data_IF_217838492114
#
_entry.id   IF_217838492114
#
_cell.length_a   1.000
_cell.length_b   1.000
_cell.length_c   1.000
_cell.angle_alpha   90.00
_cell.angle_beta   90.00
_cell.angle_gamma   90.00
#
_symmetry.space_group_name_H-M   'P 1'
#
loop_
_entity.id
_entity.type
_entity.pdbx_description
1 polymer ?
#
# COMPACT_ATOMS: atom_id res chain seq x y z
N UNK A 1 3.96 30.71 -21.10
CA UNK A 1 4.24 30.71 -19.71
C UNK A 1 5.01 29.97 -18.76
N UNK A 2 3.87 28.59 -18.37
CA UNK A 2 4.70 27.35 -17.29
C UNK A 2 5.88 26.94 -17.65
N UNK A 3 6.55 27.06 -18.75
CA UNK A 3 7.67 26.49 -18.76
C UNK A 3 9.21 27.18 -18.73
N UNK A 4 8.57 28.63 -18.71
CA UNK A 4 9.64 29.82 -18.26
C UNK A 4 9.78 29.85 -16.45
N UNK A 5 8.41 29.69 -15.74
CA UNK A 5 8.75 29.12 -14.39
C UNK A 5 9.35 28.21 -13.83
N UNK A 6 8.94 27.15 -14.51
CA UNK A 6 10.16 25.78 -13.70
C UNK A 6 11.38 26.03 -15.14
N UNK A 7 11.94 27.04 -15.77
CA UNK A 7 13.15 27.22 -15.99
C UNK A 7 13.71 28.30 -15.09
N UNK A 8 13.19 28.82 -14.37
CA UNK A 8 13.70 29.55 -13.07
C UNK A 8 13.69 28.85 -12.12
N UNK A 9 12.89 27.90 -11.79
CA UNK A 9 12.64 27.24 -10.39
C UNK A 9 13.96 26.39 -10.66
N UNK A 10 14.32 25.59 -11.43
CA UNK A 10 15.82 25.15 -12.00
C UNK A 10 16.82 25.94 -11.45
N UNK A 11 16.76 27.19 -12.01
CA UNK A 11 18.18 28.27 -11.85
C UNK A 11 17.86 28.56 -10.66
N UNK A 12 16.83 28.92 -10.19
CA UNK A 12 16.66 29.18 -8.54
C UNK A 12 17.43 28.23 -7.65
N UNK A 13 16.91 26.96 -7.92
CA UNK A 13 17.54 25.65 -7.08
C UNK A 13 18.97 25.36 -7.01
N UNK A 14 19.33 25.89 -8.26
CA UNK A 14 20.82 25.31 -8.56
C UNK A 14 21.80 26.63 -7.85
N UNK A 15 21.10 27.47 -7.68
CA UNK A 15 21.70 28.97 -7.45
C UNK A 15 21.79 28.84 -5.94
N UNK A 16 20.92 28.16 -5.88
CA UNK A 16 20.46 28.22 -3.95
C UNK A 16 21.51 26.72 -3.75
N UNK A 17 21.67 25.65 -3.97
CA UNK A 17 23.11 24.85 -3.72
C UNK A 17 24.73 25.31 -3.96
N UNK A 18 24.73 26.70 -4.81
CA UNK A 18 25.58 27.12 -5.22
C UNK A 18 26.66 26.42 -6.49
N UNK A 19 25.99 25.71 -7.04
CA UNK A 19 26.26 24.19 -7.79
C UNK A 19 26.92 25.71 -9.36
N UNK A 20 28.30 25.61 -9.80
CA UNK A 20 29.31 25.94 -10.79
C UNK A 20 28.71 25.99 -11.91
N UNK A 21 28.73 27.19 -12.84
CA UNK A 21 27.87 26.63 -14.38
C UNK A 21 26.11 27.16 -14.65
N UNK A 22 25.82 26.17 -15.14
CA UNK A 22 24.21 26.44 -15.42
C UNK A 22 24.17 25.17 -15.27
N UNK A 23 22.09 25.18 -14.95
CA UNK A 23 21.73 23.91 -14.82
C UNK A 23 21.69 22.90 -16.40
N UNK A 24 21.29 22.11 -15.98
CA UNK A 24 21.28 21.00 -17.13
C UNK A 24 20.36 21.90 -18.47
N UNK A 25 20.36 20.97 -19.81
CA UNK A 25 19.56 21.47 -20.62
C UNK A 25 18.31 20.33 -20.59
N UNK A 26 17.07 21.51 -20.48
CA UNK A 26 16.20 20.74 -20.75
C UNK A 26 16.04 19.30 -21.67
N UNK A 27 15.66 18.36 -21.08
CA UNK A 27 15.58 16.87 -21.78
C UNK A 27 14.30 17.39 -22.56
N UNK A 28 14.05 16.44 -23.04
CA UNK A 28 12.56 16.06 -24.30
C UNK A 28 11.36 16.00 -23.29
N UNK A 29 11.15 15.86 -22.11
CA UNK A 29 10.28 16.47 -20.98
C UNK A 29 10.44 17.42 -19.79
N UNK A 30 9.28 17.56 -19.37
CA UNK A 30 9.59 18.41 -17.99
C UNK A 30 10.26 17.57 -17.00
N UNK A 31 9.76 16.21 -16.84
CA UNK A 31 10.20 15.53 -15.72
C UNK A 31 11.34 15.07 -16.03
N UNK A 32 11.99 15.09 -17.08
CA UNK A 32 13.23 14.47 -17.76
C UNK A 32 14.31 15.51 -16.73
N UNK A 33 13.90 16.76 -17.20
CA UNK A 33 14.92 18.06 -17.18
C UNK A 33 14.97 17.47 -15.68
N UNK A 34 13.88 17.62 -14.49
CA UNK A 34 13.56 17.27 -12.97
C UNK A 34 14.37 16.19 -12.54
N UNK A 35 14.56 15.33 -13.37
CA UNK A 35 15.19 13.85 -12.58
C UNK A 35 16.81 14.34 -12.84
N UNK A 36 16.73 14.55 -14.15
CA UNK A 36 18.57 14.88 -14.78
C UNK A 36 19.08 16.23 -13.61
N UNK A 37 18.19 17.26 -13.25
CA UNK A 37 18.46 18.07 -11.92
C UNK A 37 18.88 17.38 -11.25
N UNK A 38 17.38 16.57 -10.34
CA UNK A 38 18.75 15.65 -9.22
C UNK A 38 19.77 14.63 -9.19
N UNK A 39 20.22 13.98 -10.25
CA UNK A 39 20.95 13.29 -10.63
C UNK A 39 22.10 14.33 -10.55
N UNK A 40 22.49 15.25 -10.90
CA UNK A 40 23.66 15.69 -11.49
C UNK A 40 23.64 16.90 -10.25
N UNK A 41 22.89 16.99 -9.43
CA UNK A 41 22.92 17.99 -7.73
C UNK A 41 22.97 16.41 -6.83
N UNK A 42 22.92 15.64 -7.04
CA UNK A 42 23.02 14.83 -5.75
C UNK A 42 24.66 14.48 -4.54
N UNK A 43 25.35 15.05 -5.20
CA UNK A 43 26.65 15.51 -3.99
C UNK A 43 26.47 17.01 -3.80
N UNK A 44 25.55 17.72 -4.21
CA UNK A 44 25.54 18.55 -3.30
C UNK A 44 25.02 18.29 -1.60
N UNK A 45 25.82 19.60 -1.10
CA UNK A 45 25.00 20.14 0.37
C UNK A 45 23.85 20.63 0.63
N UNK A 46 23.33 19.43 1.01
CA UNK A 46 21.66 19.85 1.30
C UNK A 46 20.80 19.32 -0.09
N UNK A 47 21.58 18.75 -1.45
CA UNK A 47 20.92 18.49 -2.53
C UNK A 47 19.78 17.62 -1.86
N UNK A 48 18.79 17.51 -3.19
CA UNK A 48 17.78 16.32 -2.86
C UNK A 48 18.66 15.60 -3.76
N UNK A 49 17.94 14.42 -3.53
CA UNK A 49 18.62 12.95 -3.96
C UNK A 49 17.42 12.06 -4.44
N UNK A 50 17.35 11.51 -5.71
CA UNK A 50 16.70 10.57 -6.02
C UNK A 50 17.32 9.26 -4.82
N UNK A 51 15.85 8.32 -4.92
CA UNK A 51 15.70 7.71 -3.99
C UNK A 51 16.40 6.16 -4.78
N UNK A 52 17.40 5.18 -4.47
CA UNK A 52 17.69 4.39 -5.69
C UNK A 52 16.68 3.31 -4.97
N UNK A 53 15.86 2.49 -6.15
CA UNK A 53 14.98 1.34 -5.59
C UNK A 53 15.59 0.20 -5.79
N UNK A 54 15.34 -1.22 -5.16
CA UNK A 54 15.46 -2.23 -5.27
C UNK A 54 14.84 -3.09 -6.62
N UNK A 55 15.75 -2.98 -7.52
CA UNK A 55 16.23 -4.16 -9.03
C UNK A 55 15.15 -4.89 -9.20
N UNK A 56 14.80 -5.49 -8.00
CA UNK A 56 14.03 -7.14 -7.61
C UNK A 56 13.46 -7.11 -6.43
N UNK A 57 12.33 -6.61 -6.35
CA UNK A 57 11.81 -6.34 -5.19
C UNK A 57 10.56 -8.25 -4.79
N UNK A 58 10.57 -8.49 -6.20
CA UNK A 58 9.85 -9.80 -5.55
C UNK A 58 10.47 -11.00 -4.80
N UNK A 59 11.29 -11.25 -5.00
CA UNK A 59 11.76 -12.51 -4.32
C UNK A 59 11.68 -11.95 -2.77
N UNK A 60 12.13 -10.72 -1.96
CA UNK A 60 11.45 -10.20 -0.52
C UNK A 60 9.80 -10.18 -0.68
N UNK A 61 8.97 -10.01 -1.58
CA UNK A 61 7.68 -10.08 -1.17
C UNK A 61 7.08 -11.52 -1.25
N UNK A 62 8.01 -12.29 -1.84
CA UNK A 62 7.23 -13.63 -2.16
C UNK A 62 7.61 -14.49 -0.60
N UNK A 63 8.70 -13.89 0.07
CA UNK A 63 9.33 -14.84 1.03
C UNK A 63 8.28 -14.32 2.34
N UNK A 64 7.90 -13.44 2.09
CA UNK A 64 7.49 -12.53 3.33
C UNK A 64 8.40 -11.85 4.58
N UNK A 65 9.93 -11.14 3.32
CA UNK A 65 10.64 -10.33 4.12
C UNK A 65 10.66 -8.81 5.26
N UNK A 66 10.35 -9.05 6.27
CA UNK A 66 10.15 -7.53 6.91
C UNK A 66 11.46 -6.79 6.65
N UNK A 67 12.34 -7.20 6.32
CA UNK A 67 13.81 -6.31 6.90
C UNK A 67 13.98 -4.86 6.20
N UNK A 68 13.47 -5.00 4.64
CA UNK A 68 13.53 -4.14 3.76
C UNK A 68 12.02 -3.60 3.13
N UNK A 69 11.39 -2.43 2.88
CA UNK A 69 10.56 -1.65 2.32
C UNK A 69 10.14 -2.31 1.23
N UNK A 70 10.39 -3.93 0.99
CA UNK A 70 9.99 -4.52 -0.60
C UNK A 70 8.90 -3.41 -1.39
N UNK A 71 7.16 -3.83 -0.70
CA UNK A 71 6.45 -3.49 -0.89
C UNK A 71 6.05 -2.16 -1.47
N UNK A 72 6.89 -1.26 -0.88
CA UNK A 72 7.31 -0.02 -1.07
C UNK A 72 7.52 0.39 -3.02
N UNK A 73 8.89 -0.08 -2.74
CA UNK A 73 9.81 0.12 -3.44
C UNK A 73 8.93 -0.51 -4.96
N UNK A 74 8.40 -1.97 -4.89
CA UNK A 74 7.63 -2.74 -5.78
C UNK A 74 6.46 -1.55 -5.88
N UNK A 75 5.93 -1.02 -5.48
CA UNK A 75 4.33 0.24 -5.58
C UNK A 75 4.91 1.37 -6.61
N UNK A 76 6.27 1.88 -5.74
CA UNK A 76 6.77 2.83 -6.49
C UNK A 76 6.71 2.66 -8.22
N UNK A 77 7.66 1.42 -8.09
CA UNK A 77 7.80 1.20 -9.31
C UNK A 77 6.52 0.86 -10.28
N UNK A 78 5.63 0.23 -9.99
CA UNK A 78 4.54 -0.24 -10.89
C UNK A 78 3.41 1.32 -10.75
N UNK A 79 3.91 1.94 -9.94
CA UNK A 79 2.67 3.18 -10.06
C UNK A 79 3.78 4.49 -11.42
N UNK A 80 4.77 3.88 -11.34
CA UNK A 80 5.68 4.78 -12.75
C UNK A 80 5.84 6.01 -12.15
N UNK A 81 6.35 6.36 -10.83
CA UNK A 81 6.81 7.09 -10.34
C UNK A 81 8.33 7.58 -10.11
N UNK A 82 8.58 8.97 -10.06
CA UNK A 82 10.06 9.21 -9.70
C UNK A 82 10.68 9.40 -8.46
N UNK A 83 11.49 8.46 -7.56
CA UNK A 83 10.97 8.87 -6.19
C UNK A 83 12.41 9.72 -5.81
N UNK A 84 12.17 10.82 -4.63
CA UNK A 84 13.63 10.78 -4.38
C UNK A 84 13.08 11.74 -2.83
N UNK A 85 14.47 12.04 -2.27
CA UNK A 85 14.53 12.59 -0.89
C UNK A 85 15.16 13.95 -0.39
N UNK A 86 14.97 14.43 0.99
CA UNK A 86 15.62 15.92 1.19
C UNK A 86 16.54 15.37 2.28
N UNK A 87 17.94 15.71 2.05
CA UNK A 87 18.47 15.48 3.26
C UNK A 87 17.84 16.29 4.65
N UNK A 88 18.02 15.78 5.75
CA UNK A 88 17.81 15.88 7.26
C UNK A 88 16.29 16.15 7.30
N UNK A 89 15.23 15.24 6.22
CA UNK A 89 13.96 14.95 6.75
C UNK A 89 13.41 13.49 6.30
N UNK A 90 14.22 12.98 8.05
CA UNK A 90 14.04 11.27 7.90
C UNK A 90 12.06 11.07 7.72
N UNK A 91 12.50 10.08 6.81
CA UNK A 91 11.14 9.25 6.85
C UNK A 91 10.31 9.49 5.69
N UNK A 92 10.56 11.25 5.11
CA UNK A 92 9.79 11.45 4.07
C UNK A 92 10.10 11.48 2.52
N UNK A 93 9.95 10.32 1.98
CA UNK A 93 9.54 10.42 0.10
C UNK A 93 8.61 11.46 -0.15
N UNK A 94 8.95 12.18 -1.37
CA UNK A 94 8.59 12.65 -2.30
C UNK A 94 8.45 11.85 -4.51
N UNK A 95 7.40 11.38 -4.30
CA UNK A 95 7.07 10.68 -5.75
C UNK A 95 6.53 11.81 -6.48
N UNK A 96 7.50 12.46 -7.76
CA UNK A 96 7.18 12.83 -9.00
C UNK A 96 6.08 11.54 -9.95
N UNK A 97 4.86 12.36 -10.00
CA UNK A 97 4.69 11.32 -11.67
C UNK A 97 5.07 11.80 -12.60
N UNK A 98 5.83 10.93 -13.77
CA UNK A 98 5.84 10.98 -14.61
C UNK A 98 5.60 10.89 -15.71
N UNK A 99 3.92 10.64 -15.66
CA UNK A 99 2.90 10.82 -16.38
C UNK A 99 2.21 12.95 -16.20
N UNK A 100 1.87 12.90 -16.76
CA UNK A 100 0.92 14.30 -16.97
C UNK A 100 -0.15 14.85 -16.35
N UNK A 101 -0.68 15.15 -15.72
CA UNK A 101 -2.22 15.39 -15.64
C UNK A 101 -2.87 16.39 -16.93
N UNK A 102 -4.21 16.25 -17.43
CA UNK A 102 -4.59 16.56 -18.30
C UNK A 102 -4.49 18.59 -18.71
N UNK A 103 -3.69 19.08 -17.92
CA UNK A 103 -3.57 20.31 -18.17
C UNK A 103 -2.13 19.96 -18.05
N UNK A 104 -0.84 18.98 -18.29
CA UNK A 104 0.10 18.97 -18.62
C UNK A 104 1.32 19.24 -17.31
N UNK A 105 0.33 18.79 -16.28
CA UNK A 105 1.34 19.36 -14.87
C UNK A 105 2.01 17.84 -14.43
N UNK A 106 3.36 17.67 -14.00
CA UNK A 106 3.34 16.47 -13.68
C UNK A 106 3.56 16.91 -11.77
N UNK A 107 2.69 16.01 -10.86
CA UNK A 107 2.35 16.02 -9.36
C UNK A 107 3.39 15.43 -8.89
N UNK A 108 3.92 16.10 -7.74
CA UNK A 108 4.05 15.58 -6.83
C UNK A 108 3.56 15.44 -5.26
N UNK A 109 3.78 13.97 -4.94
CA UNK A 109 3.14 14.15 -3.66
C UNK A 109 4.38 13.25 -2.67
N UNK A 110 4.07 13.35 -1.55
CA UNK A 110 4.70 12.53 -0.49
C UNK A 110 3.99 11.47 0.35
N UNK A 111 5.44 10.26 0.88
CA UNK A 111 4.77 9.40 1.54
C UNK A 111 5.61 9.62 2.54
N UNK A 112 4.92 9.34 4.04
CA UNK A 112 5.74 9.02 5.17
C UNK A 112 5.37 7.80 5.45
N UNK A 113 6.08 6.72 5.99
CA UNK A 113 6.21 6.08 6.66
C UNK A 113 5.04 4.91 6.26
N UNK A 114 5.08 4.79 5.31
CA UNK A 114 4.22 3.75 4.33
C UNK A 114 2.97 4.93 3.90
N UNK A 115 2.52 5.78 4.31
CA UNK A 115 1.19 6.19 3.91
C UNK A 115 1.11 7.70 3.42
N UNK A 116 0.06 8.28 2.90
CA UNK A 116 0.50 9.63 2.02
C UNK A 116 0.79 10.81 3.40
N UNK A 117 1.79 11.24 2.81
CA UNK A 117 2.14 12.20 3.55
C UNK A 117 1.48 14.02 3.18
N UNK A 118 2.26 14.95 4.44
CA UNK A 118 0.95 15.83 3.88
C UNK A 118 1.45 17.38 3.20
N UNK A 119 2.27 16.83 2.39
CA UNK A 119 2.71 17.95 1.03
C UNK A 119 2.28 17.34 -0.31
N UNK A 120 1.97 18.33 -1.05
CA UNK A 120 1.25 17.44 -2.36
C UNK A 120 1.64 18.91 -3.23
N UNK A 121 2.09 19.18 -4.01
CA UNK A 121 2.50 20.18 -5.56
C UNK A 121 1.83 19.77 -6.43
N UNK A 122 1.14 20.82 -7.08
CA UNK A 122 0.54 20.86 -8.61
C UNK A 122 1.17 20.31 -9.81
N UNK A 123 2.29 20.80 -9.57
CA UNK A 123 3.48 21.19 -10.48
C UNK A 123 4.82 20.66 -10.03
N UNK A 124 6.00 20.69 -10.72
CA UNK A 124 7.10 20.26 -11.01
C UNK A 124 7.88 22.25 -9.96
N UNK A 125 6.91 23.17 -10.79
CA UNK A 125 6.94 24.73 -10.17
C UNK A 125 7.24 24.88 -8.71
N UNK A 126 6.00 23.83 -8.37
CA UNK A 126 6.04 24.40 -7.08
C UNK A 126 6.70 23.59 -5.73
N UNK A 127 7.35 22.39 -6.29
CA UNK A 127 8.22 21.38 -5.65
C UNK A 127 9.73 21.98 -5.95
N UNK A 128 10.09 22.67 -6.80
CA UNK A 128 11.33 23.30 -6.93
C UNK A 128 11.33 24.78 -5.77
N UNK A 129 10.07 25.75 -5.91
CA UNK A 129 9.89 26.64 -4.81
C UNK A 129 10.73 26.27 -3.54
N UNK A 130 9.92 24.70 -3.50
CA UNK A 130 10.27 24.76 -2.13
C UNK A 130 11.20 23.60 -1.13
N UNK A 131 11.85 22.98 -2.66
CA UNK A 131 12.82 22.55 -2.30
C UNK A 131 14.28 23.98 -2.50
N UNK A 132 13.86 24.70 -3.36
CA UNK A 132 14.83 26.01 -2.85
C UNK A 132 14.87 26.45 -1.65
N UNK A 133 13.42 26.71 -1.01
CA UNK A 133 13.63 27.00 0.39
C UNK A 133 14.51 26.36 0.99
N UNK A 134 14.05 25.39 1.33
CA UNK A 134 14.51 24.38 2.38
C UNK A 134 16.30 24.07 2.30
N UNK A 135 16.78 23.99 0.92
CA UNK A 135 18.06 24.56 0.85
C UNK A 135 18.57 26.03 1.36
N UNK A 136 17.96 26.66 1.29
CA UNK A 136 18.04 28.18 2.13
C UNK A 136 17.97 28.43 3.52
N UNK A 137 17.04 27.47 4.25
CA UNK A 137 16.85 27.51 5.36
C UNK A 137 17.79 26.68 6.17
N UNK A 138 18.03 25.51 5.22
CA UNK A 138 19.62 24.94 5.82
C UNK A 138 21.18 25.47 5.59
N UNK A 139 20.80 26.75 4.68
CA UNK A 139 22.25 27.87 4.76
C UNK A 139 21.89 28.72 6.34
N UNK A 140 20.81 28.13 6.81
CA UNK A 140 20.36 29.72 7.70
C UNK A 140 19.91 31.22 7.16
N UNK A 141 19.57 31.40 5.79
CA UNK A 141 19.13 32.50 5.28
C UNK A 141 17.69 32.62 5.04
N UNK A 142 17.02 31.25 5.33
CA UNK A 142 15.17 31.69 5.70
C UNK A 142 15.31 31.00 6.97
N UNK A 143 14.43 31.77 7.83
CA UNK A 143 13.50 30.96 8.98
C UNK A 143 12.90 30.39 8.93
N UNK A 144 12.33 29.82 9.81
CA UNK A 144 11.36 29.07 9.88
C UNK A 144 9.75 29.01 9.68
N UNK A 145 9.41 30.37 10.16
CA UNK A 145 8.40 31.00 9.33
C UNK A 145 8.58 31.55 7.86
N UNK A 146 8.92 32.06 7.55
CA UNK A 146 9.80 31.96 5.88
C UNK A 146 9.56 30.82 5.29
N UNK A 147 10.28 29.52 5.68
CA UNK A 147 10.01 27.94 5.01
C UNK A 147 8.52 27.59 5.05
N UNK A 148 7.80 27.98 6.16
CA UNK A 148 6.22 27.47 6.36
C UNK A 148 5.58 28.41 5.41
N UNK A 149 5.27 29.37 4.98
CA UNK A 149 5.08 30.50 4.29
C UNK A 149 5.37 29.89 2.69
N UNK A 150 6.38 29.97 2.15
CA UNK A 150 6.72 29.16 0.95
C UNK A 150 6.26 27.61 0.88
N UNK A 151 5.91 26.74 2.10
CA UNK A 151 5.69 25.65 2.08
C UNK A 151 4.09 25.87 1.32
N UNK A 152 3.40 26.76 2.43
CA UNK A 152 1.82 26.89 2.14
C UNK A 152 1.38 27.50 1.12
N UNK A 153 2.62 28.55 0.27
CA UNK A 153 1.90 28.80 -1.35
C UNK A 153 2.31 27.83 -2.11
N UNK A 154 3.47 26.64 -1.55
CA UNK A 154 4.06 25.99 -2.66
C UNK A 154 2.93 24.43 -2.47
N UNK A 155 2.65 24.59 -1.87
CA UNK A 155 1.96 23.19 -2.07
C UNK A 155 0.43 23.39 -2.07
N UNK A 156 -0.51 22.49 -2.36
CA UNK A 156 -1.88 22.69 -2.02
C UNK A 156 -2.32 21.26 -2.37
N UNK A 157 -3.98 21.19 -1.61
CA UNK A 157 -4.53 19.85 -1.64
C UNK A 157 -5.06 19.39 -2.70
N UNK A 158 -5.02 18.25 -3.13
CA UNK A 158 -4.90 17.40 -4.74
C UNK A 158 -6.37 17.07 -4.19
N UNK A 159 -7.42 16.89 -4.58
CA UNK A 159 -8.77 16.59 -4.66
C UNK A 159 -9.69 16.57 -5.67
N UNK A 160 -9.43 16.52 -6.62
CA UNK A 160 -9.77 17.14 -8.20
C UNK A 160 -10.39 15.27 -8.34
N UNK A 161 -10.56 15.56 -9.53
CA UNK A 161 -11.17 13.87 -10.20
C UNK A 161 -10.00 13.37 -10.76
N UNK A 162 -8.82 13.38 -10.98
CA UNK A 162 -7.81 13.25 -11.34
C UNK A 162 -7.14 12.32 -10.13
N UNK A 163 -7.39 12.71 -8.49
CA UNK A 163 -6.79 12.15 -7.65
C UNK A 163 -7.92 10.91 -7.59
N UNK A 164 -8.99 11.06 -7.51
CA UNK A 164 -10.33 10.04 -7.12
C UNK A 164 -10.22 8.92 -7.80
N UNK A 165 -9.27 8.52 -8.97
CA UNK A 165 -9.36 7.20 -8.87
C UNK A 165 -7.82 6.70 -9.59
N UNK A 166 -7.56 5.74 -10.80
CA UNK A 166 -6.41 4.90 -11.12
C UNK A 166 -6.09 5.52 -12.25
N UNK A 167 -6.48 7.08 -12.55
CA UNK A 167 -5.32 8.32 -13.30
C UNK A 167 -4.23 8.75 -12.34
N UNK A 168 -4.60 8.96 -10.90
CA UNK A 168 -3.23 9.21 -10.15
C UNK A 168 -2.40 8.30 -9.92
N UNK A 169 -1.15 8.68 -9.70
CA UNK A 169 -0.22 7.79 -9.64
C UNK A 169 -0.23 7.10 -8.03
N UNK A 170 -0.11 8.43 -7.14
CA UNK A 170 -0.47 7.99 -5.80
C UNK A 170 -1.43 6.61 -5.50
N UNK A 171 -2.69 7.65 -5.88
CA UNK A 171 -3.70 6.70 -5.75
C UNK A 171 -3.22 5.34 -6.59
N UNK A 172 -2.80 5.11 -7.39
CA UNK A 172 -1.92 3.58 -7.43
C UNK A 172 -1.20 3.01 -6.64
N UNK A 173 -0.16 3.66 -6.11
CA UNK A 173 0.84 3.66 -5.09
C UNK A 173 0.08 3.40 -3.95
N UNK A 174 -0.53 4.05 -3.21
CA UNK A 174 -1.60 3.65 -2.40
C UNK A 174 -2.36 2.01 -2.32
N UNK A 175 -2.98 2.06 -3.38
CA UNK A 175 -3.56 0.43 -3.53
C UNK A 175 -3.17 -0.46 -3.84
N UNK A 176 -1.57 -0.29 -4.73
CA UNK A 176 -0.62 -1.41 -3.82
C UNK A 176 -0.31 -1.69 -3.24
N UNK A 177 -0.18 -0.55 -1.91
CA UNK A 177 0.23 -0.70 -0.94
C UNK A 177 -0.70 -1.05 0.38
N UNK A 178 -2.43 -1.05 -0.11
CA UNK A 178 -3.30 -1.49 0.31
C UNK A 178 -3.75 -3.35 0.21
N UNK A 179 -3.21 -3.69 -1.01
CA UNK A 179 -3.71 -4.93 -1.67
C UNK A 179 -2.52 -5.98 -0.62
N UNK A 180 -3.54 -7.21 -0.18
CA UNK A 180 -2.94 -8.31 0.35
C UNK A 180 -1.91 -9.09 -0.19
N UNK A 181 -1.46 -8.60 -0.99
CA UNK A 181 -0.34 -9.83 -2.05
C UNK A 181 0.54 -10.27 -1.15
N UNK A 182 1.32 -8.91 -0.60
CA UNK A 182 2.65 -10.01 0.30
C UNK A 182 1.56 -10.39 1.22
N UNK A 183 0.85 -11.13 2.14
CA UNK A 183 0.10 -11.44 2.66
C UNK A 183 -0.56 -13.00 1.81
N UNK A 184 -0.97 -12.56 0.65
CA UNK A 184 -0.99 -14.25 -0.23
C UNK A 184 0.12 -14.71 -0.83
N UNK A 185 1.28 -14.52 -0.85
CA UNK A 185 2.19 -15.04 -0.78
C UNK A 185 2.69 -16.09 0.45
N UNK A 186 2.30 -15.34 1.52
CA UNK A 186 3.05 -15.95 3.13
C UNK A 186 1.52 -16.95 3.46
N UNK A 187 0.42 -16.66 3.24
CA UNK A 187 -0.66 -17.44 3.51
C UNK A 187 -1.00 -19.03 2.41
N UNK A 188 -0.39 -18.67 1.39
CA UNK A 188 -0.60 -20.39 0.72
C UNK A 188 0.34 -21.42 0.85
N UNK A 189 1.89 -20.39 1.46
CA UNK A 189 2.88 -21.44 1.83
C UNK A 189 2.26 -22.64 3.38
N UNK A 190 0.56 -21.58 4.02
CA UNK A 190 0.10 -22.92 4.83
C UNK A 190 -1.12 -23.33 3.86
N UNK A 191 -1.51 -23.44 2.85
CA UNK A 191 -2.68 -23.70 2.20
C UNK A 191 -3.96 -22.60 2.84
N UNK A 192 -3.73 -21.06 2.69
CA UNK A 192 -4.56 -20.47 3.30
C UNK A 192 -4.66 -19.56 1.95
N UNK A 193 -5.55 -18.16 1.88
CA UNK A 193 -6.08 -17.77 0.99
C UNK A 193 -6.41 -16.08 1.55
N UNK A 194 -5.75 -14.77 1.51
CA UNK A 194 -6.67 -13.57 2.35
C UNK A 194 -8.26 -14.03 1.57
N UNK A 195 -9.34 -12.89 2.29
CA UNK A 195 -10.58 -12.81 1.81
C UNK A 195 -10.66 -11.11 1.21
N UNK A 196 -10.47 -11.49 -0.03
CA UNK A 196 -10.64 -9.95 -0.52
C UNK A 196 -11.90 -10.01 -1.46
N UNK A 197 -12.55 -9.14 -1.67
CA UNK A 197 -13.43 -8.39 -2.33
C UNK A 197 -13.27 -8.51 -3.70
N UNK A 198 -13.68 -8.87 -4.62
CA UNK A 198 -13.77 -8.55 -5.47
C UNK A 198 -14.74 -7.19 -6.09
N UNK A 199 -13.89 -5.90 -6.42
CA UNK A 199 -14.26 -4.90 -7.18
C UNK A 199 -14.72 -5.43 -8.48
N UNK A 200 -15.88 -5.85 -9.37
CA UNK A 200 -16.13 -6.16 -10.14
C UNK A 200 -16.01 -4.67 -11.66
N UNK A 201 -14.86 -4.26 -11.33
CA UNK A 201 -14.30 -3.38 -12.35
C UNK A 201 -13.78 -3.73 -13.45
N UNK A 202 -14.23 -2.85 -14.44
CA UNK A 202 -13.67 -3.60 -15.83
C UNK A 202 -12.11 -3.47 -15.75
N UNK A 203 -11.43 -3.95 -16.82
CA UNK A 203 -10.09 -3.53 -16.87
C UNK A 203 -9.97 -2.40 -18.05
N UNK A 204 -8.51 -1.07 -17.36
CA UNK A 204 -8.61 -0.21 -17.83
C UNK A 204 -7.56 -0.41 -18.84
N UNK A 205 -8.32 -0.79 -20.18
CA UNK A 205 -7.54 -0.86 -21.93
C UNK A 205 -7.08 -0.35 -22.72
N UNK A 206 -7.42 1.16 -22.27
CA UNK A 206 -7.18 2.45 -22.82
C UNK A 206 -5.72 2.47 -22.85
N UNK A 207 -5.57 2.22 -23.83
CA UNK A 207 -3.28 2.83 -24.34
C UNK A 207 -3.24 4.33 -24.29
N UNK A 208 -4.07 5.02 -23.73
CA UNK A 208 -3.83 6.21 -22.86
C UNK A 208 -2.74 6.60 -21.76
N UNK A 209 -2.13 7.22 -21.76
CA UNK A 209 -0.69 7.57 -20.48
C UNK A 209 -0.88 6.56 -19.58
N UNK A 210 -0.12 6.32 -19.02
CA UNK A 210 -0.80 5.35 -17.70
C UNK A 210 -1.43 4.09 -17.44
N UNK A 211 -1.88 3.79 -18.98
CA UNK A 211 -2.64 2.56 -18.77
C UNK A 211 -2.10 1.25 -18.39
N UNK A 212 -0.36 0.99 -18.64
CA UNK A 212 0.09 -0.36 -17.67
C UNK A 212 -0.17 0.00 -16.61
N UNK A 213 0.25 1.21 -15.62
CA UNK A 213 0.37 1.16 -14.08
C UNK A 213 -1.67 0.70 -13.42
N UNK A 214 -2.19 1.26 -14.58
CA UNK A 214 -3.93 0.95 -14.09
C UNK A 214 -4.36 -0.49 -14.50
N UNK A 215 -4.04 -0.96 -15.42
CA UNK A 215 -3.76 -2.21 -15.49
C UNK A 215 -3.33 -2.89 -14.67
N UNK A 216 -2.08 -2.83 -14.06
CA UNK A 216 -0.76 -3.71 -12.96
C UNK A 216 -1.89 -3.63 -11.65
N UNK A 217 -2.60 -2.41 -11.78
CA UNK A 217 -2.84 -1.94 -10.24
C UNK A 217 -4.77 -3.44 -10.62
N UNK A 218 -5.56 -3.06 -11.53
CA UNK A 218 -6.87 -4.40 -11.63
C UNK A 218 -6.44 -5.62 -11.94
N UNK A 219 -4.97 -6.04 -12.71
CA UNK A 219 -4.53 -7.44 -12.38
C UNK A 219 -4.09 -7.62 -11.04
N UNK A 220 -3.60 -7.01 -10.39
CA UNK A 220 -3.64 -7.33 -8.49
C UNK A 220 -4.64 -7.79 -8.11
N UNK A 221 -5.35 -6.94 -8.06
CA UNK A 221 -6.62 -6.77 -6.89
C UNK A 221 -7.52 -7.50 -7.59
N UNK A 222 -8.04 -8.29 -9.35
CA UNK A 222 -8.54 -9.50 -9.57
C UNK A 222 -8.31 -10.70 -9.60
N UNK A 223 -6.72 -10.26 -9.60
CA UNK A 223 -6.02 -12.12 -9.19
C UNK A 223 -5.98 -12.40 -7.93
N UNK A 224 -6.08 -11.27 -6.95
CA UNK A 224 -6.41 -11.39 -5.38
C UNK A 224 -7.65 -11.97 -5.01
N UNK A 225 -8.80 -11.46 -5.62
CA UNK A 225 -9.92 -11.81 -5.93
C UNK A 225 -10.27 -12.94 -6.42
N UNK A 226 -9.76 -13.67 -7.34
CA UNK A 226 -10.12 -15.11 -8.29
C UNK A 226 -9.37 -15.78 -7.90
N UNK A 227 -8.12 -15.52 -7.59
CA UNK A 227 -7.15 -16.89 -8.01
C UNK A 227 -6.31 -16.90 -9.54
N UNK A 228 -6.89 -16.33 -10.28
CA UNK A 228 -6.74 -16.56 -11.69
C UNK A 228 -6.58 -15.38 -12.47
N UNK A 229 -5.37 -15.47 -13.54
CA UNK A 229 -5.10 -14.07 -14.06
C UNK A 229 -5.66 -14.39 -15.71
N UNK A 230 -6.63 -13.44 -15.88
CA UNK A 230 -7.61 -13.15 -17.44
C UNK A 230 -6.51 -11.60 -17.54
N UNK A 231 -5.58 -11.88 -18.59
CA UNK A 231 -5.50 -10.41 -19.46
C UNK A 231 -6.59 -10.43 -20.27
N UNK A 232 -6.53 -8.96 -20.67
CA UNK A 232 -7.50 -8.77 -21.69
C UNK A 232 -7.17 -9.09 -23.32
N UNK A 233 -7.97 -9.24 -23.65
CA UNK A 233 -7.41 -9.91 -25.01
C UNK A 233 -7.16 -8.92 -26.31
N UNK A 234 -7.07 -7.69 -26.00
CA UNK A 234 -6.16 -6.50 -26.51
C UNK A 234 -5.15 -6.55 -26.19
N UNK A 235 -4.52 -7.20 -25.10
CA UNK A 235 -3.23 -6.98 -24.61
C UNK A 235 -2.49 -7.69 -24.30
N UNK A 236 -1.33 -7.84 -25.16
CA UNK A 236 -0.19 -8.85 -25.07
C UNK A 236 0.83 -8.71 -23.60
N UNK A 237 1.53 -9.19 -23.09
CA UNK A 237 2.61 -9.40 -22.25
C UNK A 237 3.46 -8.48 -23.08
N UNK A 238 3.93 -8.68 -24.64
CA UNK A 238 4.83 -8.20 -25.21
C UNK A 238 4.37 -6.82 -25.47
N UNK A 239 3.82 -6.44 -25.20
CA UNK A 239 2.94 -4.75 -25.03
C UNK A 239 3.59 -3.92 -24.17
N UNK A 240 3.77 -4.50 -22.76
CA UNK A 240 4.24 -4.25 -21.45
C UNK A 240 5.80 -3.74 -21.10
N UNK A 241 5.86 -3.12 -20.73
CA UNK A 241 7.46 -2.69 -20.33
C UNK A 241 8.21 -3.43 -19.43
N UNK A 242 9.22 -3.59 -18.70
CA UNK A 242 9.60 -4.54 -18.33
C UNK A 242 9.53 -4.78 -16.33
N UNK A 243 8.71 -3.26 -15.94
CA UNK A 243 8.15 -3.33 -14.61
C UNK A 243 7.05 -4.32 -14.32
N UNK A 244 6.25 -4.10 -15.60
CA UNK A 244 4.82 -4.35 -15.82
C UNK A 244 4.60 -5.86 -16.33
N UNK A 245 5.42 -6.19 -16.82
CA UNK A 245 5.77 -7.28 -17.60
C UNK A 245 6.23 -8.59 -16.38
N UNK A 246 7.07 -8.10 -15.61
CA UNK A 246 7.50 -8.91 -14.17
C UNK A 246 6.44 -9.00 -13.35
N UNK A 247 5.71 -7.66 -13.28
CA UNK A 247 4.64 -8.36 -12.32
C UNK A 247 3.27 -9.49 -13.15
N UNK A 248 3.14 -9.46 -14.35
CA UNK A 248 1.90 -10.48 -15.17
C UNK A 248 3.17 -11.86 -15.07
N UNK A 249 4.34 -12.06 -15.06
CA UNK A 249 5.13 -13.55 -15.21
C UNK A 249 5.09 -13.54 -13.34
N UNK A 250 4.91 -12.87 -12.36
CA UNK A 250 5.08 -13.65 -11.34
C UNK A 250 3.71 -13.59 -10.95
N UNK A 251 2.51 -13.10 -11.75
CA UNK A 251 1.20 -13.34 -11.53
C UNK A 251 0.91 -14.94 -11.80
N UNK A 252 0.75 -15.02 -13.11
CA UNK A 252 1.39 -16.22 -14.00
C UNK A 252 2.05 -17.50 -13.04
N UNK A 253 3.05 -17.35 -12.58
CA UNK A 253 3.57 -18.02 -11.94
C UNK A 253 2.94 -18.77 -10.31
N UNK A 254 2.62 -17.25 -9.76
CA UNK A 254 1.98 -17.46 -8.36
C UNK A 254 0.47 -18.40 -8.96
N UNK A 255 -0.18 -18.35 -10.11
CA UNK A 255 -1.66 -19.15 -10.72
C UNK A 255 -1.31 -20.18 -10.59
N UNK A 256 -0.04 -21.16 -11.53
CA UNK A 256 0.04 -21.93 -11.73
C UNK A 256 0.73 -22.76 -10.34
N UNK A 257 1.39 -22.22 -9.38
CA UNK A 257 1.69 -22.70 -8.51
C UNK A 257 0.03 -23.28 -7.27
N UNK A 258 -0.58 -21.84 -7.58
CA UNK A 258 -2.34 -22.44 -6.59
C UNK A 258 -2.70 -23.66 -7.19
N UNK A 259 -2.66 -23.72 -8.35
CA UNK A 259 -3.68 -24.80 -9.37
C UNK A 259 -3.01 -25.99 -9.43
N UNK A 260 -1.52 -25.96 -8.99
CA UNK A 260 -0.92 -27.40 -8.92
C UNK A 260 -0.34 -27.73 -8.12
N UNK A 261 -0.68 -26.98 -7.19
CA UNK A 261 -0.22 -27.40 -5.40
C UNK A 261 1.45 -27.65 -5.15
N UNK A 262 1.97 -26.62 -5.73
CA UNK A 262 3.18 -26.64 -6.37
C UNK A 262 4.10 -25.56 -5.34
N UNK A 263 5.65 -25.64 -5.25
CA UNK A 263 6.14 -24.55 -5.33
C UNK A 263 6.38 -23.36 -6.35
N UNK A 264 5.76 -22.24 -5.95
CA UNK A 264 5.93 -20.84 -6.77
C UNK A 264 7.58 -21.26 -7.35
N UNK A 265 7.24 -20.67 -8.69
CA UNK A 265 9.53 -20.85 -9.51
C UNK A 265 10.09 -19.75 -8.68
N UNK A 266 9.44 -18.45 -8.38
CA UNK A 266 10.28 -17.02 -7.80
C UNK A 266 10.69 -18.00 -6.28
N UNK A 267 9.72 -18.48 -5.51
CA UNK A 267 10.45 -19.60 -4.30
C UNK A 267 11.49 -20.14 -4.49
N UNK A 268 11.77 -21.21 -5.47
CA UNK A 268 13.02 -21.99 -5.35
C UNK A 268 14.09 -21.02 -6.11
N UNK A 269 13.57 -20.04 -6.87
CA UNK A 269 14.56 -19.53 -7.83
C UNK A 269 15.50 -18.30 -6.17
N UNK A 270 14.85 -18.42 -5.35
CA UNK A 270 15.03 -17.31 -4.07
C UNK A 270 15.71 -18.31 -3.13
N UNK A 271 15.20 -19.67 -2.98
CA UNK A 271 16.15 -20.80 -2.02
C UNK A 271 17.26 -20.73 -2.90
N UNK A 272 17.21 -20.93 -4.06
CA UNK A 272 18.83 -21.11 -4.78
C UNK A 272 20.02 -19.74 -4.62
N UNK A 273 19.43 -18.66 -4.63
CA UNK A 273 19.72 -17.57 -4.69
C UNK A 273 21.07 -17.15 -3.66
N UNK A 274 22.04 -15.83 -4.22
CA UNK A 274 22.72 -15.85 -3.25
C UNK A 274 22.94 -14.71 -2.04
N UNK A 275 21.33 -14.19 -2.02
CA UNK A 275 21.15 -13.98 -1.00
C UNK A 275 21.13 -15.04 0.09
N UNK A 276 22.04 -15.07 1.29
CA UNK A 276 21.67 -15.92 2.51
C UNK A 276 20.15 -15.87 2.94
N UNK A 277 19.84 -14.62 3.19
CA UNK A 277 18.78 -14.16 4.32
C UNK A 277 17.85 -14.46 3.45
N UNK A 278 17.67 -14.01 2.28
CA UNK A 278 15.94 -14.67 1.07
C UNK A 278 15.94 -15.84 0.97
N UNK A 279 17.25 -16.75 1.39
CA UNK A 279 16.98 -18.05 0.68
C UNK A 279 17.21 -18.89 2.05
N UNK A 280 17.47 -18.95 3.14
CA UNK A 280 16.84 -19.10 4.59
C UNK A 280 15.54 -19.11 4.59
N UNK A 281 14.79 -17.34 4.40
CA UNK A 281 13.48 -17.61 4.44
C UNK A 281 12.18 -18.48 3.08
N UNK A 282 12.78 -18.33 1.91
CA UNK A 282 12.74 -19.37 1.10
C UNK A 282 12.38 -20.83 1.49
N UNK A 283 13.38 -21.28 2.06
CA UNK A 283 13.53 -22.44 2.26
C UNK A 283 12.49 -22.94 3.41
N UNK A 284 12.55 -21.91 4.31
CA UNK A 284 11.36 -22.16 5.19
C UNK A 284 9.90 -22.09 5.33
N UNK A 285 9.41 -21.32 4.01
CA UNK A 285 8.56 -20.90 3.61
C UNK A 285 7.91 -22.83 2.28
N UNK A 286 9.26 -23.24 1.79
CA UNK A 286 8.99 -24.41 1.37
C UNK A 286 8.64 -25.37 2.27
N UNK A 287 9.64 -25.79 3.77
CA UNK A 287 9.33 -26.32 4.36
C UNK A 287 7.45 -26.38 5.03
N UNK A 288 7.22 -25.05 5.03
CA UNK A 288 6.01 -24.93 5.20
C UNK A 288 4.81 -25.09 4.42
N UNK A 289 5.14 -25.29 3.06
CA UNK A 289 4.72 -25.84 2.20
C UNK A 289 4.32 -26.98 2.00
N UNK A 290 5.49 -27.72 2.01
CA UNK A 290 5.58 -29.43 2.10
C UNK A 290 4.61 -30.10 2.82
N UNK A 291 4.92 -29.26 4.23
CA UNK A 291 4.26 -29.98 5.55
C UNK A 291 2.90 -29.76 5.46
N UNK A 292 1.95 -28.66 4.99
CA UNK A 292 0.71 -28.40 4.68
C UNK A 292 -0.35 -29.62 3.75
N UNK A 293 0.84 -29.25 2.12
CA UNK A 293 0.44 -30.25 1.18
C UNK A 293 0.78 -31.91 1.61
N UNK A 294 1.73 -32.95 2.52
CA UNK A 294 1.45 -33.57 2.94
C UNK A 294 0.56 -34.03 3.84
N UNK A 295 0.12 -33.48 4.96
CA UNK A 295 -1.09 -33.42 5.90
C UNK A 295 -2.09 -33.49 5.10
N UNK A 296 -2.59 -32.95 3.61
CA UNK A 296 -3.24 -33.14 2.64
C UNK A 296 -3.77 -34.35 2.09
N UNK A 297 -2.91 -34.78 1.88
CA UNK A 297 -2.46 -36.55 1.03
C UNK A 297 -2.63 -37.40 2.18
N UNK A 298 -2.78 -37.06 3.58
CA UNK A 298 -3.32 -38.29 4.20
C UNK A 298 -4.60 -38.94 3.79
N UNK A 299 -4.98 -40.14 3.56
CA UNK A 299 -5.62 -40.65 2.67
C UNK A 299 -7.27 -40.95 4.30
N UNK A 300 -8.20 -40.62 4.24
CA UNK A 300 -9.16 -40.52 4.63
C UNK A 300 -9.16 -42.00 5.67
N UNK A 301 -9.46 -41.86 7.00
CA UNK A 301 -9.45 -43.04 7.64
C UNK A 301 -10.40 -43.88 7.42
N UNK A 302 -10.43 -45.38 7.41
CA UNK A 302 -11.21 -45.79 6.33
C UNK A 302 -12.20 -45.89 7.86
N UNK A 303 -13.53 -46.30 7.56
CA UNK A 303 -15.14 -45.64 7.96
C UNK A 303 -14.82 -46.59 9.23
N UNK A 304 -14.50 -46.34 10.29
CA UNK A 304 -14.32 -46.85 11.89
C UNK A 304 -13.70 -46.10 12.65
N UNK A 305 -13.06 -45.13 12.82
CA UNK A 305 -12.20 -44.38 13.65
C UNK A 305 -13.30 -43.43 14.01
N UNK A 306 -13.89 -43.23 15.18
CA UNK A 306 -14.29 -42.95 16.14
C UNK A 306 -14.49 -41.18 16.23
N UNK A 307 -15.44 -40.67 15.79
CA UNK A 307 -15.76 -39.22 15.60
C UNK A 307 -14.53 -38.60 16.30
N UNK A 308 -13.57 -37.66 15.64
CA UNK A 308 -12.55 -36.71 16.07
C UNK A 308 -13.48 -35.83 16.23
N UNK A 309 -13.22 -35.03 17.41
CA UNK A 309 -13.89 -33.72 18.22
C UNK A 309 -13.76 -32.36 17.18
N UNK A 310 -15.39 -31.74 17.42
CA UNK A 310 -15.74 -30.54 16.85
C UNK A 310 -14.21 -29.80 16.48
N UNK A 311 -13.94 -28.48 15.61
CA UNK A 311 -13.27 -28.05 15.35
C UNK A 311 -12.63 -27.03 16.87
N UNK A 312 -11.34 -26.94 16.82
CA UNK A 312 -10.87 -26.51 17.68
C UNK A 312 -11.85 -25.51 18.75
N UNK A 313 -12.11 -25.06 19.50
CA UNK A 313 -12.53 -23.80 20.24
C UNK A 313 -11.78 -22.44 20.10
N UNK A 314 -12.45 -21.33 19.46
CA UNK A 314 -11.48 -19.99 18.77
C UNK A 314 -10.59 -19.87 20.47
N UNK A 315 -9.18 -20.07 20.28
CA UNK A 315 -8.58 -19.97 21.17
C UNK A 315 -8.43 -18.32 21.45
N UNK A 316 -8.73 -17.98 23.02
CA UNK A 316 -8.49 -16.88 23.63
C UNK A 316 -7.48 -16.52 24.00
N UNK A 317 -7.11 -15.30 23.13
CA UNK A 317 -5.78 -14.73 23.22
C UNK A 317 -5.43 -14.14 24.78
N UNK A 318 -4.55 -13.51 25.52
CA UNK A 318 -4.76 -12.38 26.25
C UNK A 318 -5.67 -10.90 25.94
N UNK A 319 -5.08 -10.53 24.32
CA UNK A 319 -6.05 -9.47 23.55
C UNK A 319 -7.44 -9.39 23.58
N UNK A 320 -8.12 -11.00 22.73
CA UNK A 320 -9.42 -11.21 22.72
C UNK A 320 -9.97 -11.75 23.99
N UNK A 321 -9.73 -11.67 25.13
CA UNK A 321 -10.14 -11.19 26.49
C UNK A 321 -10.09 -10.60 26.88
N UNK A 322 -9.40 -9.49 26.81
CA UNK A 322 -9.79 -7.90 26.75
C UNK A 322 -10.11 -7.38 26.20
N UNK A 323 -10.74 -7.73 24.81
CA UNK A 323 -11.71 -7.11 23.77
C UNK A 323 -12.73 -7.38 24.27
N UNK A 324 -13.15 -8.71 24.42
CA UNK A 324 -14.58 -9.23 24.72
C UNK A 324 -15.40 -8.24 25.62
N UNK A 325 -14.32 -8.26 26.85
CA UNK A 325 -14.50 -7.50 28.11
C UNK A 325 -15.14 -6.01 28.09
N UNK A 326 -13.74 -5.49 27.20
CA UNK A 326 -14.46 -3.74 26.96
C UNK A 326 -15.45 -3.82 26.04
N UNK A 327 -15.73 -4.85 24.74
CA UNK A 327 -17.04 -4.78 24.01
C UNK A 327 -18.20 -5.05 24.90
N UNK A 328 -18.16 -6.00 25.68
CA UNK A 328 -19.30 -6.56 26.61
C UNK A 328 -19.81 -4.87 27.63
N UNK A 329 -19.15 -4.39 28.01
CA UNK A 329 -18.92 -2.92 28.78
C UNK A 329 -19.85 -1.93 27.85
N UNK A 330 -19.15 -1.71 26.54
CA UNK A 330 -19.72 -0.80 25.29
C UNK A 330 -20.72 -1.18 25.02
N UNK A 331 -21.16 -2.31 24.43
CA UNK A 331 -22.68 -2.72 24.56
C UNK A 331 -23.52 -2.67 25.73
N UNK A 332 -23.11 -2.40 26.44
CA UNK A 332 -24.12 -2.61 28.20
C UNK A 332 -24.63 -1.14 27.85
N UNK A 333 -23.62 0.02 27.84
CA UNK A 333 -23.66 1.31 28.00
C UNK A 333 -24.15 2.27 26.40
N UNK A 334 -24.60 1.20 24.95
CA UNK A 334 -25.48 1.83 24.51
C UNK A 334 -26.72 1.29 24.42
N UNK A 335 -26.88 -0.22 25.42
CA UNK A 335 -28.32 -0.40 25.25
C UNK A 335 -29.09 0.42 26.42
N UNK A 336 -28.21 0.47 27.50
CA UNK A 336 -28.78 2.07 28.69
C UNK A 336 -28.95 3.07 28.42
N UNK A 337 -28.11 3.80 26.79
CA UNK A 337 -28.59 4.85 26.52
C UNK A 337 -29.03 5.06 25.59
N UNK A 338 -29.78 3.84 24.72
CA UNK A 338 -30.65 3.84 24.00
C UNK A 338 -29.71 4.18 22.66
N UNK A 339 -29.02 3.82 22.43
CA UNK A 339 -28.40 3.92 20.91
C UNK A 339 -28.88 2.78 20.25
N UNK A 340 -28.90 0.97 20.63
CA UNK A 340 -28.72 0.21 20.04
C UNK A 340 -30.05 -0.39 20.67
N UNK A 341 -30.80 -1.55 20.41
CA UNK A 341 -31.70 -2.71 20.29
C UNK A 341 -31.25 -3.77 20.63
N UNK A 342 -30.60 -4.41 21.35
CA UNK A 342 -30.21 -5.70 21.69
C UNK A 342 -30.83 -6.28 22.68
N UNK A 343 -31.44 -7.79 21.97
CA UNK A 343 -31.89 -9.37 22.91
C UNK A 343 -30.83 -9.76 23.65
N UNK A 344 -31.53 -9.63 25.01
CA UNK A 344 -29.75 -10.41 26.22
C UNK A 344 -29.53 -11.76 25.75
N UNK A 345 -30.70 -12.07 24.84
CA UNK A 345 -30.10 -14.11 24.69
C UNK A 345 -28.94 -13.94 23.75
N UNK A 346 -29.13 -12.57 22.69
CA UNK A 346 -28.03 -12.74 21.22
C UNK A 346 -26.69 -11.85 21.61
N UNK A 347 -26.66 -11.34 23.21
CA UNK A 347 -25.87 -10.42 23.76
C UNK A 347 -24.29 -11.28 23.52
N UNK A 348 -23.83 -12.70 23.17
CA UNK A 348 -23.25 -13.41 23.68
C UNK A 348 -22.78 -13.83 22.16
N UNK A 349 -23.59 -14.13 21.40
CA UNK A 349 -23.43 -14.02 20.21
C UNK A 349 -22.89 -13.10 19.02
N UNK A 350 -23.30 -11.64 19.25
CA UNK A 350 -22.76 -10.56 18.98
C UNK A 350 -21.28 -10.08 19.81
N UNK A 351 -21.32 -10.80 20.52
CA UNK A 351 -19.52 -10.42 20.94
C UNK A 351 -18.84 -11.03 20.45
N UNK A 352 -19.13 -12.62 20.42
CA UNK A 352 -17.84 -13.05 19.44
C UNK A 352 -17.69 -13.07 18.26
N UNK A 353 -19.01 -12.21 17.46
CA UNK A 353 -18.46 -11.77 15.91
C UNK A 353 -18.09 -10.53 16.07
N UNK A 354 -17.99 -9.33 16.89
CA UNK A 354 -17.30 -8.29 17.06
C UNK A 354 -15.52 -8.65 17.30
N UNK A 355 -15.39 -9.19 18.17
CA UNK A 355 -14.45 -9.97 18.92
C UNK A 355 -13.45 -10.83 17.97
N UNK A 356 -14.17 -11.89 16.72
CA UNK A 356 -13.13 -11.74 15.82
C UNK A 356 -13.23 -10.89 14.42
N UNK A 357 -13.85 -10.07 14.35
CA UNK A 357 -13.79 -8.81 13.60
C UNK A 357 -12.85 -8.39 13.63
N UNK A 358 -12.26 -8.06 15.32
CA UNK A 358 -11.62 -6.63 15.77
C UNK A 358 -10.48 -7.47 15.93
N UNK A 359 -10.31 -8.95 16.28
CA UNK A 359 -9.06 -10.04 16.25
C UNK A 359 -8.16 -9.84 15.20
N UNK A 360 -8.84 -10.03 14.02
CA UNK A 360 -8.18 -9.89 12.60
C UNK A 360 -7.73 -8.17 12.22
N UNK A 361 -7.83 -7.10 13.47
CA UNK A 361 -7.66 -6.14 12.75
C UNK A 361 -6.13 -5.69 12.65
N UNK A 362 -5.33 -5.29 12.05
CA UNK A 362 -3.90 -4.74 11.75
C UNK A 362 -3.91 -3.38 12.52
N UNK A 363 -4.85 -2.38 13.58
CA UNK A 363 -4.54 -1.45 13.62
C UNK A 363 -5.83 -1.18 15.01
N UNK A 364 -5.17 -0.14 15.89
CA UNK A 364 -6.67 0.78 16.52
C UNK A 364 -8.02 1.01 15.96
N UNK A 365 -7.73 1.75 14.37
CA UNK A 365 -8.11 2.28 13.43
C UNK A 365 -8.97 1.82 12.71
N UNK A 366 -8.33 0.57 12.36
CA UNK A 366 -8.63 -0.80 11.25
C UNK A 366 -9.91 -1.48 12.47
N UNK A 367 -9.57 -1.76 13.32
CA UNK A 367 -10.12 -2.69 14.82
C UNK A 367 -11.65 -1.46 14.91
N UNK A 368 -11.52 -0.20 15.38
CA UNK A 368 -12.64 0.69 15.42
C UNK A 368 -13.61 0.34 14.15
N UNK A 369 -13.15 0.21 12.81
CA UNK A 369 -13.51 0.47 11.56
C UNK A 369 -14.62 -1.10 11.62
N UNK A 370 -13.67 -2.02 11.35
CA UNK A 370 -14.17 -3.20 11.43
C UNK A 370 -15.37 -3.68 12.65
N UNK A 371 -15.10 -2.93 13.63
CA UNK A 371 -15.49 -3.85 14.76
C UNK A 371 -17.52 -2.81 14.53
N UNK A 372 -17.45 -1.41 13.98
CA UNK A 372 -18.71 -0.88 13.78
C UNK A 372 -19.44 -1.04 12.55
N UNK A 373 -18.77 -1.60 11.76
CA UNK A 373 -19.51 -2.45 10.54
C UNK A 373 -19.69 -3.60 10.67
N UNK A 374 -19.73 -4.33 11.38
CA UNK A 374 -19.58 -5.80 12.13
C UNK A 374 -21.05 -5.28 13.05
N UNK A 375 -20.89 -4.61 13.59
CA UNK A 375 -22.10 -4.22 14.70
C UNK A 375 -23.09 -3.51 13.75
N UNK A 376 -23.15 -2.61 13.02
CA UNK A 376 -24.38 -2.58 11.78
C UNK A 376 -24.85 -3.45 11.15
N UNK A 377 -24.19 -4.65 10.64
CA UNK A 377 -24.79 -5.61 9.61
C UNK A 377 -24.61 -6.43 10.57
N UNK A 378 -24.37 -6.55 11.85
CA UNK A 378 -25.10 -7.61 12.62
C UNK A 378 -26.56 -8.06 12.72
N UNK A 379 -26.98 -9.24 12.11
CA UNK A 379 -28.09 -9.86 12.50
C UNK A 379 -28.73 -10.00 14.13
N UNK A 380 -27.88 -9.71 14.89
CA UNK A 380 -28.01 -10.21 16.44
C UNK A 380 -28.89 -8.64 17.00
N UNK A 381 -28.43 -7.42 16.06
CA UNK A 381 -29.18 -5.87 16.91
C UNK A 381 -30.04 -5.73 16.12
N UNK A 382 -31.12 -5.50 16.89
CA UNK A 382 -32.71 -5.35 16.43
C UNK A 382 -32.76 -3.85 15.72
N UNK A 383 -32.30 -2.66 16.30
CA UNK A 383 -32.06 -1.09 15.69
C UNK A 383 -30.93 -0.23 16.46
N UNK A 384 -30.40 0.33 15.87
CA UNK A 384 -29.16 1.73 15.59
C UNK A 384 -29.93 2.46 15.52
N UNK A 385 -29.90 3.81 16.27
CA UNK A 385 -29.92 4.90 16.65
C UNK A 385 -29.18 6.11 15.83
N UNK A 386 -27.83 6.38 16.13
CA UNK A 386 -26.89 6.83 16.13
C UNK A 386 -26.10 6.61 14.67
N UNK A 387 -25.71 7.39 13.65
CA UNK A 387 -24.85 7.47 12.51
C UNK A 387 -23.11 6.39 13.02
N UNK A 388 -23.14 5.90 12.27
CA UNK A 388 -21.61 4.92 12.02
C UNK A 388 -20.80 5.66 12.77
N UNK A 389 -20.05 7.17 12.27
CA UNK A 389 -19.11 8.02 13.09
C UNK A 389 -19.55 8.22 14.68
N UNK A 390 -20.87 8.65 15.21
CA UNK A 390 -20.73 8.42 16.63
C UNK A 390 -21.28 6.80 17.07
N UNK A 391 -21.07 5.61 16.43
CA UNK A 391 -20.74 4.38 17.11
C UNK A 391 -19.06 4.17 17.00
N UNK A 392 -18.62 4.73 16.16
CA UNK A 392 -17.27 4.66 16.27
C UNK A 392 -16.45 5.31 16.99
N UNK A 393 -17.15 6.52 17.54
CA UNK A 393 -16.43 7.71 18.29
C UNK A 393 -16.89 7.61 19.72
N UNK A 394 -17.49 6.60 19.81
CA UNK A 394 -17.99 5.47 21.59
C UNK A 394 -17.06 4.80 21.46
N UNK A 395 -16.88 3.80 20.32
CA UNK A 395 -16.21 2.66 20.74
C UNK A 395 -14.21 2.60 20.45
N UNK A 396 -14.10 4.36 20.48
CA UNK A 396 -12.79 4.89 20.58
C UNK A 396 -12.86 5.33 22.15
N UNK A 397 -14.03 5.65 22.74
CA UNK A 397 -13.68 5.87 23.81
C UNK A 397 -13.95 5.09 25.00
N UNK A 398 -14.47 3.65 24.76
CA UNK A 398 -14.90 2.83 25.40
C UNK A 398 -13.09 1.91 25.03
N UNK A 399 -12.65 1.48 24.20
CA UNK A 399 -11.48 0.98 23.55
C UNK A 399 -10.56 1.32 23.54
N UNK A 400 -10.47 2.59 23.26
CA UNK A 400 -8.87 3.32 22.90
C UNK A 400 -8.16 3.90 24.28
N UNK A 401 -8.29 3.16 25.68
CA UNK A 401 -7.53 3.28 26.84
C UNK A 401 -6.46 2.59 26.93
#
# INVERSE_FOLDING_TARGET
MPEQAFLKGIQAYWDALGQPGKPPELGDSRIDAFVDLLHVTSSAEHGFNLLELIDSSYAGIAVGDDSRPWRLHWAIQVGEVEPFVAPGVEGLIFLSDTIADPEGNHRVYTIQDGVRGDLEFADLTGVLQWMTAQVRHAKGEHDDAELQQIQSDATTLLDDEWEKGPTSALYIVEELLDTPLFEAWDAISRGQWPLVESEGSSPAVDREDGWQRRLSLWLTRRFLATRTLELPEEIGVSDMDAVHRSLVEHLVDFEQAIHAADVPRIIEDTAAGEDPHLAAMALAWVERHDGWRTAAIVPAPDEDDAFLDEPPPFQHTPFTRKLLSALSVSLDRMVEKGDLELDPDRKDALLMELVTAGSDARSVKHMLKKITATLVDSDHVEEIYPSDDKIKDRLREDLGG
#
